data_IF_880704459665
#
_entry.id   IF_880704459665
#
_cell.length_a   1.000
_cell.length_b   1.000
_cell.length_c   1.000
_cell.angle_alpha   90.00
_cell.angle_beta   90.00
_cell.angle_gamma   90.00
#
_symmetry.space_group_name_H-M   'P 1'
#
loop_
_entity.id
_entity.type
_entity.pdbx_description
1 polymer ?
#
# COMPACT_ATOMS: atom_id res chain seq x y z
N UNK A 1 33.04 -10.26 -2.61
CA UNK A 1 32.35 -10.23 -3.42
C UNK A 1 30.83 -10.30 -2.50
N UNK A 2 29.80 -9.08 -1.75
CA UNK A 2 29.00 -9.03 -0.81
C UNK A 2 28.06 -9.11 -1.59
N UNK A 3 26.99 -9.99 -1.74
CA UNK A 3 25.73 -9.94 -2.17
C UNK A 3 24.69 -9.41 -1.49
N UNK A 4 24.39 -8.18 -1.19
CA UNK A 4 23.14 -7.88 -0.19
C UNK A 4 21.51 -8.81 -1.02
N UNK A 5 21.33 -8.92 0.62
CA UNK A 5 20.20 -9.93 1.02
C UNK A 5 18.92 -9.25 0.02
N UNK A 6 18.30 -8.34 0.09
CA UNK A 6 17.40 -7.14 -0.50
C UNK A 6 18.22 -6.00 -1.31
N UNK A 7 18.08 -5.76 -2.49
CA UNK A 7 18.97 -4.22 -2.87
C UNK A 7 17.83 -3.69 -3.57
N UNK A 8 16.74 -3.03 -2.29
CA UNK A 8 15.75 -2.10 -2.96
C UNK A 8 15.81 -1.32 -3.93
N UNK A 9 17.54 -0.62 -3.93
CA UNK A 9 17.43 0.71 -4.71
C UNK A 9 17.85 0.25 -6.05
N UNK A 10 18.27 -1.14 -6.70
CA UNK A 10 18.27 -2.13 -7.87
C UNK A 10 16.66 -2.06 -8.00
N UNK A 11 15.71 -2.57 -7.20
CA UNK A 11 14.46 -2.55 -7.82
C UNK A 11 13.67 -1.39 -7.70
N UNK A 12 13.64 0.44 -7.03
CA UNK A 12 12.95 1.36 -7.29
C UNK A 12 13.78 2.08 -8.36
N UNK A 13 15.11 1.48 -8.70
CA UNK A 13 15.49 2.64 -10.00
C UNK A 13 14.69 2.42 -11.27
N UNK A 14 14.25 1.88 -12.39
CA UNK A 14 13.27 1.58 -13.22
C UNK A 14 11.94 1.96 -12.76
N UNK A 15 11.62 2.07 -11.50
CA UNK A 15 10.19 2.79 -11.35
C UNK A 15 10.22 3.88 -10.84
N UNK A 16 11.79 4.72 -10.29
CA UNK A 16 11.37 6.05 -10.45
C UNK A 16 10.81 7.37 -10.91
N UNK A 17 10.31 7.49 -12.42
CA UNK A 17 9.60 8.22 -12.72
C UNK A 17 8.25 7.74 -12.11
N UNK A 18 7.82 7.14 -11.96
CA UNK A 18 6.00 6.78 -11.55
C UNK A 18 6.35 6.98 -9.82
N UNK A 19 7.10 6.78 -9.19
CA UNK A 19 7.01 6.82 -7.86
C UNK A 19 6.77 9.00 -7.53
N UNK A 20 7.98 9.20 -8.63
CA UNK A 20 7.66 10.94 -8.72
C UNK A 20 6.57 11.56 -9.07
N UNK A 21 5.96 10.97 -9.74
CA UNK A 21 5.11 11.52 -10.81
C UNK A 21 3.59 11.57 -9.52
N UNK A 22 3.17 9.90 -8.73
CA UNK A 22 2.48 9.88 -7.71
C UNK A 22 2.32 10.29 -6.70
N UNK A 23 3.88 10.83 -5.99
CA UNK A 23 4.19 11.38 -4.87
C UNK A 23 3.96 13.09 -5.23
N UNK A 24 3.92 13.52 -6.29
CA UNK A 24 3.75 15.17 -6.29
C UNK A 24 2.35 15.32 -7.07
N UNK A 25 1.52 14.23 -7.28
CA UNK A 25 -0.02 14.22 -7.72
C UNK A 25 -0.82 14.29 -6.13
N UNK A 26 -0.36 13.61 -5.09
CA UNK A 26 -1.03 13.15 -4.00
C UNK A 26 -0.44 14.62 -2.87
N UNK A 27 0.74 15.35 -3.24
CA UNK A 27 0.88 16.59 -2.97
C UNK A 27 0.40 18.02 -3.22
N UNK A 28 0.23 17.86 -4.78
CA UNK A 28 -0.20 18.74 -5.20
C UNK A 28 -2.30 18.90 -5.32
N UNK A 29 -2.49 17.78 -4.77
CA UNK A 29 -4.42 17.21 -3.87
C UNK A 29 -3.99 18.11 -2.82
N UNK A 30 -3.31 17.74 -1.78
CA UNK A 30 -3.05 18.19 -0.23
C UNK A 30 -4.00 17.13 0.13
N UNK A 31 -4.49 16.20 0.24
CA UNK A 31 -5.00 14.83 0.75
C UNK A 31 -4.12 13.35 1.04
N UNK A 32 -3.29 13.51 1.85
CA UNK A 32 -2.74 12.97 2.91
C UNK A 32 -3.19 11.63 3.66
N UNK A 33 -4.49 11.54 3.81
CA UNK A 33 -5.05 10.58 4.25
C UNK A 33 -6.66 10.19 3.55
N UNK A 34 -6.95 8.88 3.53
CA UNK A 34 -7.98 8.44 3.29
C UNK A 34 -8.68 9.37 1.34
N UNK A 35 -7.80 9.45 0.73
CA UNK A 35 -8.46 9.86 -0.16
C UNK A 35 -8.35 9.07 -1.35
N UNK A 36 -8.55 9.65 -2.43
CA UNK A 36 -8.75 9.00 -3.78
C UNK A 36 -7.32 7.83 -3.97
N UNK A 37 -6.55 7.92 -3.59
CA UNK A 37 -5.07 7.35 -3.70
C UNK A 37 -5.51 5.71 -3.10
N UNK A 38 -5.98 6.39 -1.84
CA UNK A 38 -6.17 5.05 -1.07
C UNK A 38 -7.18 4.37 -1.50
N UNK A 39 -8.22 4.79 -1.90
CA UNK A 39 -9.52 4.67 -2.95
C UNK A 39 -9.33 3.35 -3.81
N UNK A 40 -8.43 4.20 -5.02
CA UNK A 40 -7.79 3.28 -5.94
C UNK A 40 -7.11 1.99 -5.85
N UNK A 41 -5.82 2.21 -4.67
CA UNK A 41 -5.47 1.49 -4.58
C UNK A 41 -5.91 -0.26 -3.68
N UNK A 42 -6.95 0.17 -2.97
CA UNK A 42 -8.09 -0.99 -2.29
C UNK A 42 -9.06 -1.47 -3.26
N UNK A 43 -9.45 -0.71 -4.61
CA UNK A 43 -9.92 -1.57 -5.70
C UNK A 43 -8.72 -2.23 -6.72
N UNK A 44 -8.07 -1.56 -6.86
CA UNK A 44 -7.04 -2.59 -7.40
C UNK A 44 -6.79 -3.91 -7.07
N UNK A 45 -6.08 -3.64 -5.43
CA UNK A 45 -5.47 -4.88 -4.20
C UNK A 45 -6.68 -5.79 -4.28
N UNK A 46 -7.85 -5.51 -4.12
CA UNK A 46 -9.18 -6.61 -4.38
C UNK A 46 -9.35 -6.89 -5.42
N UNK A 47 -9.43 -6.79 -6.70
CA UNK A 47 -9.48 -7.29 -7.56
C UNK A 47 -8.04 -8.19 -8.09
N UNK A 48 -6.78 -7.69 -7.60
CA UNK A 48 -5.51 -8.31 -7.47
C UNK A 48 -5.70 -9.96 -6.80
N UNK A 49 -6.35 -9.45 -5.37
CA UNK A 49 -6.32 -10.99 -4.46
C UNK A 49 -7.55 -11.27 -4.92
N UNK A 50 -9.11 -11.14 -5.84
CA UNK A 50 -9.75 -11.84 -6.24
C UNK A 50 -10.80 -11.54 -4.94
N UNK A 51 -11.16 -11.08 -4.41
CA UNK A 51 -12.18 -10.54 -3.45
C UNK A 51 -12.88 -9.30 -3.54
N UNK A 52 -14.14 -9.75 -2.82
CA UNK A 52 -14.69 -8.06 -3.24
C UNK A 52 -14.43 -6.95 -2.26
N UNK A 53 -13.85 -7.08 -1.25
CA UNK A 53 -13.06 -5.99 -0.56
C UNK A 53 -11.81 -5.79 -0.17
N UNK A 54 -11.20 -4.43 -0.21
CA UNK A 54 -9.85 -4.34 0.88
C UNK A 54 -9.56 -3.29 1.36
N UNK A 55 -9.40 -3.43 2.40
CA UNK A 55 -8.82 -2.14 3.51
C UNK A 55 -8.06 -2.01 4.06
N UNK A 56 -7.00 -0.96 3.66
CA UNK A 56 -5.67 -0.11 3.88
C UNK A 56 -5.60 0.04 5.17
N UNK A 57 -4.71 -0.26 6.12
CA UNK A 57 -4.25 -0.47 7.59
C UNK A 57 -2.50 0.26 7.46
N UNK A 58 -2.42 0.62 8.72
CA UNK A 58 -1.15 0.89 9.07
C UNK A 58 0.23 0.02 8.60
N UNK A 59 -0.15 -1.25 9.07
CA UNK A 59 0.80 -2.25 9.03
C UNK A 59 -0.06 -3.67 9.17
N UNK A 60 0.72 -4.74 8.99
CA UNK A 60 0.32 -6.09 8.83
C UNK A 60 -0.49 -6.21 10.33
N UNK A 61 0.73 -6.01 11.27
CA UNK A 61 -0.10 -6.52 12.55
C UNK A 61 -1.41 -5.93 12.94
N UNK A 62 -1.62 -4.69 12.51
CA UNK A 62 -2.83 -4.14 12.68
C UNK A 62 -4.19 -4.62 11.61
N UNK A 63 -3.58 -4.92 10.65
CA UNK A 63 -4.30 -6.11 9.66
C UNK A 63 -5.65 -7.35 10.38
N UNK A 64 -4.28 -8.03 10.97
CA UNK A 64 -4.62 -9.36 12.03
C UNK A 64 -5.28 -9.12 13.01
N UNK A 65 -4.36 -8.11 13.39
CA UNK A 65 -5.27 -7.78 15.08
C UNK A 65 -6.62 -7.19 14.70
N UNK A 66 -7.60 -5.71 13.54
CA UNK A 66 -8.49 -5.77 13.29
C UNK A 66 -9.36 -7.00 12.97
N UNK A 67 -9.06 -8.02 12.24
CA UNK A 67 -9.78 -9.30 11.18
C UNK A 67 -9.90 -9.99 12.84
N UNK A 68 -9.53 -10.15 13.91
CA UNK A 68 -9.55 -10.64 14.61
C UNK A 68 -10.72 -10.13 15.80
N UNK A 69 -10.89 -9.04 15.80
CA UNK A 69 -11.40 -8.07 16.81
C UNK A 69 -12.52 -8.20 15.85
N UNK A 70 -12.75 -7.94 14.49
CA UNK A 70 -14.34 -7.62 13.70
C UNK A 70 -15.10 -9.35 13.96
N UNK A 71 -13.82 -10.90 14.47
CA UNK A 71 -14.86 -11.91 14.51
C UNK A 71 -15.15 -12.14 15.61
N UNK A 72 -14.85 -11.31 16.87
CA UNK A 72 -15.39 -10.83 18.01
C UNK A 72 -13.97 -12.09 18.74
N UNK A 73 -12.81 -12.15 18.45
CA UNK A 73 -12.02 -12.77 19.30
C UNK A 73 -10.37 -11.78 19.94
N UNK A 74 -10.88 -11.94 20.80
CA UNK A 74 -9.86 -10.81 21.34
C UNK A 74 -9.99 -11.06 23.36
#
# INVERSE_FOLDING_TARGET
MKVPFLDLKAHHAPLRGHFKTAIAEVIDSGIFAGGPAVADFEEAFAAFCKCDYAVGLGSGTEAVWLALLACGVG
#
